data_IF_938543949688
#
_entry.id   IF_938543949688
#
_cell.length_a   1.000
_cell.length_b   1.000
_cell.length_c   1.000
_cell.angle_alpha   90.00
_cell.angle_beta   90.00
_cell.angle_gamma   90.00
#
_symmetry.space_group_name_H-M   'P 1'
#
loop_
_entity.id
_entity.type
_entity.pdbx_description
1 polymer ?
#
# COMPACT_ATOMS: atom_id res chain seq x y z
N UNK A 1 29.25 -79.82 -9.00
CA UNK A 1 28.82 -78.61 -9.73
C UNK A 1 27.80 -78.06 -9.63
N UNK A 2 27.84 -77.48 -8.20
CA UNK A 2 26.26 -76.55 -8.03
C UNK A 2 27.08 -75.16 -7.67
N UNK A 3 26.31 -74.23 -8.60
CA UNK A 3 27.19 -72.80 -8.55
C UNK A 3 25.64 -71.77 -8.19
N UNK A 4 26.37 -71.49 -6.89
CA UNK A 4 24.79 -70.88 -5.87
C UNK A 4 25.84 -69.52 -6.19
N UNK A 5 24.43 -68.75 -6.63
CA UNK A 5 24.41 -67.30 -7.43
C UNK A 5 24.22 -66.32 -6.22
N UNK A 6 25.21 -65.34 -6.28
CA UNK A 6 25.23 -64.10 -4.98
C UNK A 6 24.24 -63.39 -5.35
N UNK A 7 23.14 -62.70 -5.39
CA UNK A 7 22.23 -62.18 -5.63
C UNK A 7 22.67 -60.71 -4.76
N UNK A 8 23.20 -59.84 -5.50
CA UNK A 8 22.92 -58.20 -5.37
C UNK A 8 22.20 -57.68 -4.70
N UNK A 9 21.94 -57.47 -3.41
CA UNK A 9 21.02 -56.50 -2.55
C UNK A 9 21.12 -55.02 -3.44
N UNK A 10 20.27 -54.13 -4.31
CA UNK A 10 21.04 -53.36 -4.49
C UNK A 10 19.53 -52.28 -4.06
N UNK A 11 20.71 -51.58 -2.91
CA UNK A 11 19.72 -50.65 -1.97
C UNK A 11 19.54 -49.16 -2.42
N UNK A 12 18.29 -49.32 -3.42
CA UNK A 12 18.07 -47.44 -3.64
C UNK A 12 17.93 -46.82 -2.39
N UNK A 13 18.93 -45.78 -2.21
CA UNK A 13 19.12 -45.14 -1.05
C UNK A 13 18.32 -43.57 -2.15
N UNK A 14 17.18 -43.18 -1.52
CA UNK A 14 16.14 -41.77 -1.86
C UNK A 14 16.80 -40.91 -0.98
N UNK A 15 17.96 -40.13 -1.62
CA UNK A 15 18.23 -38.55 -1.62
C UNK A 15 17.12 -37.57 -1.77
N UNK A 16 16.48 -37.22 -0.82
CA UNK A 16 15.47 -36.20 -1.28
C UNK A 16 16.35 -34.73 -1.16
N UNK A 17 16.05 -34.36 -2.74
CA UNK A 17 16.61 -32.81 -2.83
C UNK A 17 15.85 -32.16 -2.44
N UNK A 18 15.99 -31.54 -1.29
CA UNK A 18 15.35 -30.49 -0.33
C UNK A 18 16.13 -29.05 -1.22
N UNK A 19 15.12 -28.27 -2.68
CA UNK A 19 15.50 -26.90 -2.73
C UNK A 19 15.11 -25.91 -1.80
N UNK A 20 16.34 -25.29 -1.37
CA UNK A 20 16.48 -24.58 -0.19
C UNK A 20 15.39 -22.72 -0.81
N UNK A 21 15.62 -22.92 -1.87
CA UNK A 21 15.19 -21.58 -2.85
C UNK A 21 13.28 -21.60 -2.16
N UNK A 22 12.88 -22.59 -2.36
CA UNK A 22 11.38 -23.03 -2.12
C UNK A 22 11.16 -22.65 -0.87
N UNK A 23 11.78 -22.63 0.39
CA UNK A 23 11.30 -22.85 1.64
C UNK A 23 12.20 -21.63 2.30
N UNK A 24 12.46 -20.35 1.68
CA UNK A 24 13.02 -19.41 2.28
C UNK A 24 11.77 -18.80 2.93
N UNK A 25 11.03 -18.55 1.72
CA UNK A 25 9.71 -17.72 2.24
C UNK A 25 8.92 -18.37 3.48
N UNK A 26 8.41 -19.31 3.34
CA UNK A 26 7.85 -20.19 4.42
C UNK A 26 8.67 -19.78 5.95
N UNK A 27 10.08 -20.18 5.72
CA UNK A 27 10.96 -20.00 6.67
C UNK A 27 10.92 -18.69 7.44
N UNK A 28 10.96 -17.55 6.75
CA UNK A 28 10.97 -16.52 7.15
C UNK A 28 9.72 -15.88 8.06
N UNK A 29 8.36 -16.16 7.29
CA UNK A 29 7.19 -16.25 7.91
C UNK A 29 7.08 -16.80 9.35
N UNK A 30 7.26 -18.19 9.80
CA UNK A 30 7.58 -18.97 10.81
C UNK A 30 8.45 -18.41 11.86
N UNK A 31 9.89 -17.88 11.16
CA UNK A 31 10.30 -16.87 12.45
C UNK A 31 9.79 -15.80 12.43
N UNK A 32 9.28 -14.69 11.53
CA UNK A 32 8.29 -13.48 12.25
C UNK A 32 7.04 -13.92 13.34
N UNK A 33 6.52 -14.91 13.17
CA UNK A 33 5.56 -15.20 13.96
C UNK A 33 5.92 -16.12 14.93
N UNK A 34 6.90 -16.56 15.39
CA UNK A 34 8.21 -16.91 16.76
C UNK A 34 8.06 -15.66 17.18
N UNK A 35 8.33 -14.64 16.39
CA UNK A 35 8.88 -13.22 16.94
C UNK A 35 7.70 -12.08 17.69
N UNK A 36 6.73 -12.56 16.87
CA UNK A 36 5.42 -12.32 17.27
C UNK A 36 4.68 -12.50 18.40
N UNK A 37 5.11 -14.11 19.20
CA UNK A 37 4.32 -15.02 20.20
C UNK A 37 5.65 -14.51 21.30
N UNK A 38 6.98 -14.38 20.86
CA UNK A 38 8.10 -14.62 21.60
C UNK A 38 7.82 -13.13 22.59
N UNK A 39 7.77 -11.83 22.19
CA UNK A 39 7.45 -10.46 22.14
C UNK A 39 6.19 -9.97 22.43
N UNK A 40 4.73 -10.85 22.46
CA UNK A 40 3.57 -10.65 22.52
C UNK A 40 3.63 -9.05 23.54
N UNK A 41 3.90 -9.71 24.42
CA UNK A 41 3.38 -7.95 25.16
C UNK A 41 3.88 -6.61 24.70
N UNK A 42 5.43 -7.01 24.49
CA UNK A 42 6.09 -5.36 23.76
C UNK A 42 4.85 -5.01 22.27
N UNK A 43 5.10 -5.94 21.49
CA UNK A 43 3.51 -5.91 20.32
C UNK A 43 2.64 -5.47 20.42
N UNK A 44 1.92 -5.97 21.52
CA UNK A 44 0.48 -5.61 21.85
C UNK A 44 0.53 -4.15 22.27
N UNK A 45 1.61 -3.68 22.82
CA UNK A 45 1.81 -2.37 23.20
C UNK A 45 2.02 -1.19 22.32
N UNK A 46 3.17 -1.86 21.41
CA UNK A 46 3.40 -1.31 20.55
C UNK A 46 2.11 -0.82 19.18
N UNK A 47 1.63 -1.97 19.26
CA UNK A 47 0.19 -2.08 18.38
C UNK A 47 -0.93 -1.37 18.89
N UNK A 48 -1.12 -0.61 20.22
CA UNK A 48 -1.95 0.37 21.23
C UNK A 48 -1.59 1.33 20.98
N UNK A 49 0.22 1.91 21.08
CA UNK A 49 0.16 3.19 20.94
C UNK A 49 0.52 3.60 19.28
N UNK A 50 0.20 2.61 18.35
CA UNK A 50 -0.11 3.06 16.84
C UNK A 50 -1.69 3.26 16.90
N UNK A 51 -2.15 2.75 17.21
CA UNK A 51 -3.38 2.81 17.32
C UNK A 51 -4.26 3.83 18.00
N UNK A 52 -3.55 4.40 19.08
CA UNK A 52 -3.64 5.33 19.78
C UNK A 52 -3.84 7.04 18.70
N UNK A 53 -1.98 6.65 18.28
CA UNK A 53 -1.63 7.98 17.48
C UNK A 53 -2.71 7.89 16.14
N UNK A 54 -3.03 6.47 16.01
CA UNK A 54 -4.10 6.76 14.21
C UNK A 54 -5.30 7.23 14.84
N UNK A 55 -5.57 6.57 15.94
CA UNK A 55 -7.28 7.57 16.44
C UNK A 55 -6.97 9.09 16.66
N UNK A 56 -6.07 9.62 17.07
CA UNK A 56 -6.14 10.74 17.98
C UNK A 56 -5.75 11.59 16.60
N UNK A 57 -4.94 11.85 15.91
CA UNK A 57 -4.37 11.84 15.10
C UNK A 57 -4.50 12.09 13.60
N UNK A 58 -4.52 10.57 12.68
CA UNK A 58 -4.83 10.22 11.28
C UNK A 58 -6.33 10.53 10.91
N UNK A 59 -6.84 10.14 11.74
CA UNK A 59 -8.53 10.09 11.68
C UNK A 59 -8.88 11.63 11.73
N UNK A 60 -8.49 12.33 13.01
CA UNK A 60 -9.26 13.59 12.74
C UNK A 60 -8.56 14.62 11.78
N UNK A 61 -7.64 14.40 11.46
CA UNK A 61 -6.86 15.36 10.30
C UNK A 61 -7.60 14.61 9.22
N UNK A 62 -7.95 13.90 8.76
CA UNK A 62 -7.88 13.35 7.47
C UNK A 62 -9.20 12.92 6.94
N UNK A 63 -10.02 13.02 8.46
CA UNK A 63 -11.78 12.95 7.70
C UNK A 63 -12.52 14.06 7.55
N UNK A 64 -12.16 14.87 8.03
CA UNK A 64 -13.07 16.18 6.73
C UNK A 64 -12.48 16.77 5.77
N UNK A 65 -11.11 16.10 5.19
CA UNK A 65 -10.45 16.34 4.34
C UNK A 65 -11.43 15.22 3.38
N UNK A 66 -11.46 13.88 3.43
CA UNK A 66 -12.03 13.16 3.09
C UNK A 66 -13.56 13.09 2.47
N UNK A 67 -14.50 14.08 3.65
CA UNK A 67 -15.81 14.28 3.42
C UNK A 67 -15.56 15.83 2.24
N UNK A 68 -14.59 17.00 2.50
CA UNK A 68 -14.35 17.91 1.45
C UNK A 68 -14.13 17.14 0.14
N UNK A 69 -13.58 16.02 -0.06
CA UNK A 69 -12.88 15.69 -1.24
C UNK A 69 -14.42 14.83 -1.78
N UNK A 70 -14.81 14.34 -1.52
CA UNK A 70 -15.75 13.46 -1.60
C UNK A 70 -16.90 14.95 -2.01
N UNK A 71 -17.56 15.55 -1.58
CA UNK A 71 -18.07 16.67 -1.86
C UNK A 71 -17.91 17.19 -3.43
N UNK A 72 -16.67 17.54 -2.91
CA UNK A 72 -16.23 18.22 -4.39
C UNK A 72 -16.01 17.49 -5.21
N UNK A 73 -15.85 15.86 -5.55
CA UNK A 73 -15.94 15.11 -6.02
C UNK A 73 -17.18 14.96 -7.03
N UNK A 74 -18.09 15.44 -6.78
CA UNK A 74 -19.61 15.41 -6.99
C UNK A 74 -20.06 16.85 -7.38
N UNK A 75 -19.35 17.84 -7.40
CA UNK A 75 -19.05 18.96 -8.41
C UNK A 75 -19.15 19.14 -9.73
N UNK A 76 -19.54 20.31 -10.27
CA UNK A 76 -18.92 20.22 -11.91
C UNK A 76 -17.38 21.67 -11.60
N UNK A 77 -16.75 21.72 -10.64
CA UNK A 77 -15.88 22.25 -10.70
C UNK A 77 -14.76 21.41 -10.69
N UNK A 78 -14.61 20.30 -10.53
CA UNK A 78 -13.58 19.13 -10.97
C UNK A 78 -13.56 19.34 -12.91
N UNK A 79 -14.84 19.38 -12.88
CA UNK A 79 -14.45 18.64 -14.64
C UNK A 79 -14.53 20.55 -15.21
N UNK A 80 -14.30 21.11 -14.76
CA UNK A 80 -14.08 22.71 -15.08
C UNK A 80 -12.30 22.72 -15.22
N UNK A 81 -11.90 22.24 -13.75
CA UNK A 81 -10.18 22.42 -13.70
C UNK A 81 -9.61 21.25 -14.32
N UNK A 82 -9.89 20.29 -15.06
CA UNK A 82 -9.80 18.99 -15.60
C UNK A 82 -9.79 19.29 -16.83
N UNK A 83 -10.65 20.27 -17.65
CA UNK A 83 -11.04 20.58 -19.08
C UNK A 83 -9.55 21.81 -19.05
N UNK A 84 -9.12 22.62 -17.94
CA UNK A 84 -8.37 23.39 -18.13
C UNK A 84 -6.72 22.47 -17.91
N UNK A 85 -6.85 21.83 -17.17
CA UNK A 85 -5.41 21.06 -17.04
C UNK A 85 -5.32 20.01 -18.13
N UNK A 86 -5.99 19.81 -18.73
CA UNK A 86 -5.83 18.91 -20.05
C UNK A 86 -5.00 18.90 -20.65
N UNK A 87 -4.90 20.37 -21.04
CA UNK A 87 -3.45 20.58 -22.13
C UNK A 87 -2.12 20.39 -21.33
N UNK A 88 -2.33 20.00 -20.30
CA UNK A 88 -1.06 19.76 -18.90
C UNK A 88 -0.35 18.27 -18.75
N UNK A 89 -2.09 17.36 -18.23
CA UNK A 89 -1.87 16.09 -18.10
C UNK A 89 -1.40 15.54 -19.04
N UNK A 90 -2.32 15.86 -20.24
CA UNK A 90 -2.14 14.78 -20.88
C UNK A 90 -0.74 14.23 -21.98
N UNK A 91 0.25 15.32 -22.32
CA UNK A 91 1.46 15.47 -23.24
C UNK A 91 2.17 14.83 -21.61
N UNK A 92 2.47 15.36 -20.66
CA UNK A 92 3.09 14.85 -19.75
C UNK A 92 3.45 13.65 -19.09
N UNK A 93 2.12 13.68 -18.50
CA UNK A 93 1.64 12.23 -17.71
C UNK A 93 1.25 10.94 -18.53
N UNK A 94 0.09 11.46 -19.77
CA UNK A 94 -0.36 10.30 -20.36
C UNK A 94 -1.79 9.97 -19.94
N UNK A 95 -2.38 10.84 -19.17
CA UNK A 95 -3.83 10.61 -17.65
C UNK A 95 -4.76 11.45 -18.89
N UNK A 96 -6.04 11.12 -17.97
CA UNK A 96 -7.08 11.93 -18.14
C UNK A 96 -6.90 13.34 -17.64
N UNK A 97 -7.71 14.48 -18.17
CA UNK A 97 -7.55 15.65 -17.84
C UNK A 97 -7.89 15.88 -16.38
N UNK A 98 -8.91 15.28 -15.82
CA UNK A 98 -9.03 14.94 -14.14
C UNK A 98 -8.17 14.17 -13.44
N UNK A 99 -7.20 13.89 -13.94
CA UNK A 99 -6.48 13.72 -13.01
C UNK A 99 -5.52 14.44 -12.69
N UNK A 100 -5.17 15.83 -12.98
CA UNK A 100 -5.31 16.97 -12.22
C UNK A 100 -5.73 17.18 -10.60
N UNK A 101 -6.85 16.67 -10.51
CA UNK A 101 -7.60 16.68 -9.30
C UNK A 101 -6.97 15.61 -8.31
N UNK A 102 -6.31 14.07 -9.10
CA UNK A 102 -5.81 13.51 -8.41
C UNK A 102 -4.68 13.90 -7.82
N UNK A 103 -4.18 14.73 -8.83
CA UNK A 103 -2.43 15.10 -8.41
C UNK A 103 -2.66 16.10 -7.58
N UNK A 104 -3.13 17.07 -7.40
CA UNK A 104 -3.41 18.46 -6.94
C UNK A 104 -3.38 17.58 -5.06
N UNK A 105 -4.62 17.13 -5.03
CA UNK A 105 -5.08 16.49 -3.98
C UNK A 105 -4.64 15.41 -2.98
N UNK A 106 -3.77 14.90 -4.00
CA UNK A 106 -3.36 13.49 -3.56
C UNK A 106 -1.51 13.72 -3.20
N UNK A 107 -1.15 15.01 -3.44
CA UNK A 107 0.06 15.68 -3.16
C UNK A 107 0.04 16.63 -2.07
N UNK A 108 -1.44 17.45 -1.87
CA UNK A 108 -1.78 18.49 -0.85
C UNK A 108 -1.83 16.76 0.45
N UNK A 109 -2.58 16.14 0.39
CA UNK A 109 -2.93 14.85 1.31
C UNK A 109 -2.34 13.49 1.12
N UNK A 110 -1.39 13.12 0.32
CA UNK A 110 -0.82 11.52 0.50
C UNK A 110 -1.82 10.59 0.06
N UNK A 111 -0.66 9.75 1.06
CA UNK A 111 -1.54 8.60 1.36
C UNK A 111 -2.42 8.57 2.42
N UNK A 112 -3.37 8.10 2.87
CA UNK A 112 -4.46 6.69 1.57
C UNK A 112 -5.27 7.03 0.87
N UNK A 113 -4.98 8.76 1.27
CA UNK A 113 -6.70 9.55 0.19
C UNK A 113 -6.23 10.03 -1.50
N UNK A 114 -5.11 9.77 -1.68
CA UNK A 114 -4.69 10.12 -3.38
C UNK A 114 -5.14 8.87 -3.96
N UNK A 115 -4.82 7.63 -3.45
CA UNK A 115 -5.28 6.00 -4.46
C UNK A 115 -6.45 6.42 -3.85
N UNK A 116 -7.39 6.65 -2.73
CA UNK A 116 -8.71 6.79 -2.66
C UNK A 116 -9.47 7.37 -3.97
N UNK A 117 -8.94 8.87 -4.12
CA UNK A 117 -9.34 9.56 -5.90
C UNK A 117 -9.12 8.69 -6.67
N UNK A 118 -7.87 8.15 -7.00
CA UNK A 118 -7.80 7.65 -7.98
C UNK A 118 -8.72 6.30 -8.77
N UNK A 119 -8.76 5.58 -7.64
CA UNK A 119 -9.99 4.49 -7.43
C UNK A 119 -11.46 5.12 -7.37
N UNK A 120 -11.98 6.45 -6.94
CA UNK A 120 -13.09 6.91 -7.46
C UNK A 120 -13.23 7.11 -9.14
N UNK A 121 -12.01 7.62 -9.47
CA UNK A 121 -12.00 8.31 -11.04
C UNK A 121 -12.12 7.29 -11.74
N UNK A 122 -11.71 5.69 -11.36
CA UNK A 122 -11.85 4.69 -12.08
C UNK A 122 -12.95 4.17 -12.10
N UNK A 123 -13.77 3.86 -10.33
CA UNK A 123 -14.97 3.52 -10.53
C UNK A 123 -16.24 4.15 -11.29
N UNK A 124 -16.06 5.85 -11.47
CA UNK A 124 -16.90 6.00 -12.14
C UNK A 124 -16.48 6.43 -13.90
N UNK A 125 -15.78 5.38 -14.54
CA UNK A 125 -15.20 5.18 -15.72
C UNK A 125 -14.88 6.72 -15.98
N UNK A 126 -14.11 7.39 -15.40
CA UNK A 126 -13.38 8.96 -16.06
C UNK A 126 -11.95 8.48 -16.08
N UNK A 127 -11.45 7.28 -15.93
CA UNK A 127 -10.08 6.73 -16.76
C UNK A 127 -9.80 5.04 -17.18
N UNK A 128 -9.24 4.82 -17.20
CA UNK A 128 -8.80 3.56 -18.00
C UNK A 128 -8.11 2.84 -16.55
N UNK A 129 -7.65 1.23 -16.71
CA UNK A 129 -7.00 0.85 -15.56
C UNK A 129 -5.33 1.19 -15.52
N UNK A 130 -4.81 1.40 -17.05
CA UNK A 130 -3.41 1.90 -17.52
C UNK A 130 -3.22 3.20 -17.15
N UNK A 131 -4.17 4.15 -17.48
CA UNK A 131 -4.41 5.80 -16.61
C UNK A 131 -3.94 5.40 -15.08
N UNK A 132 -5.00 4.73 -14.64
CA UNK A 132 -5.19 4.29 -13.08
C UNK A 132 -4.06 4.14 -12.26
N UNK A 133 -3.24 3.25 -12.81
CA UNK A 133 -1.92 2.69 -12.57
C UNK A 133 -0.82 4.24 -12.64
N UNK A 134 -0.95 4.32 -13.73
CA UNK A 134 0.04 5.66 -13.65
C UNK A 134 -0.59 6.80 -12.89
N UNK A 135 -1.68 7.40 -12.70
CA UNK A 135 -2.08 8.17 -11.62
C UNK A 135 -1.49 7.59 -10.14
N UNK A 136 -1.38 6.21 -10.39
CA UNK A 136 -1.52 5.99 -8.30
C UNK A 136 0.43 6.44 -8.34
N UNK A 137 0.90 5.82 -9.43
CA UNK A 137 2.62 6.27 -8.93
C UNK A 137 3.16 7.73 -8.87
N UNK A 138 2.13 8.53 -8.59
CA UNK A 138 2.41 10.23 -8.18
C UNK A 138 1.34 10.60 -7.68
N UNK A 139 0.34 10.06 -7.11
CA UNK A 139 -0.70 10.57 -6.27
C UNK A 139 -0.48 9.66 -4.84
N UNK A 140 0.57 8.85 -5.11
CA UNK A 140 1.16 7.94 -3.67
C UNK A 140 2.15 8.49 -3.04
N UNK A 141 2.27 10.00 -2.73
CA UNK A 141 3.08 10.63 -2.00
C UNK A 141 3.03 10.69 -0.64
N UNK A 142 3.79 11.33 0.47
CA UNK A 142 3.62 11.19 1.48
C UNK A 142 3.03 12.72 1.87
N UNK A 143 2.23 13.07 1.42
CA UNK A 143 1.65 14.41 1.38
C UNK A 143 1.62 15.69 2.75
N UNK A 144 1.71 16.55 2.53
CA UNK A 144 2.25 17.92 3.70
C UNK A 144 1.48 17.45 4.76
N UNK A 145 -0.42 17.65 4.80
CA UNK A 145 -0.96 17.62 5.20
C UNK A 145 -0.91 16.01 6.17
N UNK A 146 -0.48 14.92 5.41
CA UNK A 146 -0.39 13.61 6.25
C UNK A 146 1.15 14.01 7.21
N UNK A 147 1.57 14.22 7.13
CA UNK A 147 2.86 14.62 7.61
C UNK A 147 2.87 15.95 9.07
N UNK A 148 2.17 16.63 8.72
CA UNK A 148 1.28 17.65 9.82
C UNK A 148 1.00 17.02 10.92
N UNK A 149 -0.61 16.49 9.67
CA UNK A 149 -1.43 15.81 10.64
C UNK A 149 -0.82 14.32 11.62
N UNK A 150 -0.12 13.96 11.51
CA UNK A 150 0.29 12.49 12.15
C UNK A 150 1.57 13.06 12.71
N UNK A 151 2.42 14.00 12.36
CA UNK A 151 4.15 13.79 13.07
C UNK A 151 3.75 14.77 13.92
N UNK A 152 3.15 15.94 13.63
CA UNK A 152 3.64 17.29 14.76
C UNK A 152 2.82 16.86 15.80
N UNK A 153 1.73 16.18 16.02
CA UNK A 153 1.45 15.97 16.83
C UNK A 153 2.26 14.83 17.96
N UNK A 154 2.83 13.99 17.11
CA UNK A 154 3.69 13.02 17.70
C UNK A 154 5.30 13.66 18.93
N UNK A 155 5.51 15.13 18.09
CA UNK A 155 6.32 15.90 18.73
C UNK A 155 5.78 16.62 19.69
N UNK A 156 4.26 17.38 19.93
CA UNK A 156 4.13 18.08 21.00
C UNK A 156 3.21 17.46 21.95
N UNK A 157 2.82 15.98 21.74
CA UNK A 157 2.89 14.99 22.76
C UNK A 157 3.93 14.89 23.58
N UNK A 158 5.11 15.22 23.29
CA UNK A 158 6.20 14.31 23.92
C UNK A 158 6.95 15.55 25.31
N UNK A 159 6.40 16.45 25.23
CA UNK A 159 6.86 17.60 26.61
C UNK A 159 5.11 17.49 27.45
#
# INVERSE_FOLDING_TARGET
MVSVSTSSKNVKTRFAVFSIKKYILPATFVLFVIGLVTFSSSNLTAAKSGLKLWANNVVPSLFPFFIATNLLSHTNIINYISKKCNKFMRPIFNVPGESAYAFVLGLISGYPMGAKIVTDLRTNNNCTKDEGERMLCFTNNSGPLFIIGTVRNFYVFQF
#
